data_IF_211439166578
#
_entry.id   IF_211439166578
#
_cell.length_a   1.000
_cell.length_b   1.000
_cell.length_c   1.000
_cell.angle_alpha   90.00
_cell.angle_beta   90.00
_cell.angle_gamma   90.00
#
_symmetry.space_group_name_H-M   'P 1'
#
loop_
_entity.id
_entity.type
_entity.pdbx_description
1 polymer ?
#
# COMPACT_ATOMS: atom_id res chain seq x y z
N UNK A 1 4.11 16.65 -5.04
CA UNK A 1 3.20 17.37 -4.50
C UNK A 1 3.58 18.16 -3.27
N UNK A 2 3.00 18.98 -2.85
CA UNK A 2 2.52 19.66 -2.25
C UNK A 2 2.92 18.86 -0.02
N UNK A 3 1.80 17.96 -0.05
CA UNK A 3 1.71 16.96 0.94
C UNK A 3 2.75 16.41 0.69
N UNK A 4 3.58 15.94 -0.13
CA UNK A 4 4.68 15.08 -0.31
C UNK A 4 5.74 15.17 0.55
N UNK A 5 5.93 14.36 1.07
CA UNK A 5 7.63 14.23 1.66
C UNK A 5 8.68 13.53 1.79
N UNK A 6 9.70 13.38 1.78
CA UNK A 6 10.68 12.38 1.18
C UNK A 6 11.46 12.84 2.44
N UNK A 7 12.07 11.82 2.83
CA UNK A 7 13.50 11.66 4.17
C UNK A 7 14.45 11.62 3.29
N UNK A 8 15.58 11.96 3.86
CA UNK A 8 16.54 11.13 3.62
C UNK A 8 17.25 9.65 3.58
N UNK A 9 17.97 9.11 2.72
CA UNK A 9 18.19 8.22 2.45
C UNK A 9 16.52 7.03 2.16
N UNK A 10 16.31 7.68 1.29
CA UNK A 10 14.60 7.26 0.63
C UNK A 10 14.38 8.34 -0.12
N UNK A 11 13.39 7.43 -1.08
CA UNK A 11 12.54 7.66 -2.59
C UNK A 11 12.13 6.63 -2.98
N UNK A 12 12.03 7.51 -4.66
CA UNK A 12 11.47 6.59 -5.69
C UNK A 12 12.69 6.17 -6.65
N UNK A 13 12.80 5.08 -7.33
CA UNK A 13 13.75 4.63 -8.25
C UNK A 13 13.38 4.61 -9.42
N UNK A 14 12.01 5.55 -9.81
CA UNK A 14 11.66 5.84 -11.09
C UNK A 14 10.29 7.00 -10.90
N UNK A 15 9.53 7.45 -12.41
CA UNK A 15 8.11 8.02 -12.34
C UNK A 15 7.32 7.56 -11.45
N UNK A 16 6.87 8.25 -9.90
CA UNK A 16 6.01 8.16 -9.07
C UNK A 16 5.07 9.54 -8.87
N UNK A 17 4.10 9.13 -8.56
CA UNK A 17 3.30 10.54 -7.86
C UNK A 17 3.46 10.22 -6.43
N UNK A 18 4.07 11.13 -5.72
CA UNK A 18 4.26 11.53 -4.39
C UNK A 18 3.58 12.83 -4.07
N UNK A 19 2.45 12.21 -2.97
CA UNK A 19 1.61 13.10 -2.14
C UNK A 19 1.33 12.56 -0.71
N UNK A 20 2.22 12.00 0.00
CA UNK A 20 2.32 11.19 0.91
C UNK A 20 3.99 11.58 1.63
N UNK A 21 3.96 10.13 2.84
CA UNK A 21 5.32 10.55 3.37
C UNK A 21 6.08 9.38 3.19
N UNK A 22 7.02 9.67 2.24
CA UNK A 22 8.39 8.42 2.55
C UNK A 22 9.28 8.66 3.82
N UNK A 23 8.96 7.24 4.50
CA UNK A 23 10.63 7.78 5.88
C UNK A 23 11.33 7.45 5.45
N UNK A 24 12.74 7.70 6.41
CA UNK A 24 13.88 6.89 6.37
C UNK A 24 14.17 5.93 5.55
N UNK A 25 15.45 5.83 4.67
CA UNK A 25 15.21 4.26 4.22
C UNK A 25 14.37 3.66 3.37
N UNK A 26 13.11 4.19 3.51
CA UNK A 26 12.33 3.23 2.53
C UNK A 26 12.50 3.73 0.68
N UNK A 27 11.91 2.36 0.21
CA UNK A 27 12.23 3.06 -1.38
C UNK A 27 10.78 2.51 -2.04
N UNK A 28 10.68 3.02 -3.22
CA UNK A 28 9.47 2.94 -3.71
C UNK A 28 9.72 2.91 -5.34
N UNK A 29 9.30 1.43 -5.69
CA UNK A 29 9.43 1.35 -7.21
C UNK A 29 8.51 2.40 -7.77
N UNK A 30 8.96 2.46 -9.57
CA UNK A 30 8.28 2.81 -10.63
C UNK A 30 7.13 2.38 -10.69
N UNK A 31 6.39 3.84 -11.07
CA UNK A 31 4.85 3.60 -11.62
C UNK A 31 3.75 3.53 -10.20
N UNK A 32 4.49 3.70 -9.41
CA UNK A 32 3.53 3.55 -7.77
C UNK A 32 3.42 5.09 -7.27
N UNK A 33 2.09 4.98 -6.38
CA UNK A 33 1.50 6.74 -6.30
C UNK A 33 1.44 6.18 -4.63
N UNK A 34 2.07 7.19 -4.16
CA UNK A 34 1.73 7.28 -2.33
C UNK A 34 0.95 8.49 -2.76
N UNK A 35 -0.45 8.53 -2.31
CA UNK A 35 -1.90 9.30 -2.33
C UNK A 35 -1.58 10.24 -1.29
N UNK A 36 -2.59 11.45 -1.25
CA UNK A 36 -2.36 12.38 -0.54
C UNK A 36 -2.57 12.15 0.96
N UNK A 37 -1.18 12.40 1.95
CA UNK A 37 -1.48 12.23 3.29
C UNK A 37 -0.90 10.80 3.79
N UNK A 38 -0.97 9.95 2.67
CA UNK A 38 -0.32 8.66 2.73
C UNK A 38 0.97 8.82 3.73
N UNK A 39 0.96 7.35 4.77
CA UNK A 39 1.98 7.08 5.61
C UNK A 39 2.56 5.82 5.67
N UNK A 40 3.95 5.55 4.94
CA UNK A 40 5.00 5.01 4.66
C UNK A 40 5.50 4.78 6.27
N UNK A 41 5.96 3.47 6.41
CA UNK A 41 6.50 3.71 8.07
C UNK A 41 8.06 3.25 7.58
N UNK A 42 9.05 3.73 8.10
CA UNK A 42 10.61 3.79 7.62
C UNK A 42 11.10 2.01 8.28
N UNK A 43 10.60 1.31 9.31
CA UNK A 43 10.76 0.17 9.62
C UNK A 43 9.67 -0.70 9.98
N UNK A 44 9.78 -2.02 9.76
CA UNK A 44 8.05 -2.89 10.06
C UNK A 44 8.37 -2.81 11.66
N UNK A 45 6.75 -2.06 11.64
CA UNK A 45 6.06 -1.27 12.96
C UNK A 45 6.05 -2.64 13.78
N UNK A 46 6.18 -2.59 14.92
CA UNK A 46 6.49 -3.46 16.12
C UNK A 46 7.88 -4.35 16.19
N UNK A 47 8.76 -3.11 16.48
CA UNK A 47 9.78 -4.06 16.92
C UNK A 47 11.40 -4.53 15.54
N UNK A 48 10.52 -4.29 14.58
CA UNK A 48 11.45 -5.16 13.18
C UNK A 48 12.80 -3.97 13.12
N UNK A 49 13.77 -4.63 12.48
CA UNK A 49 14.85 -4.10 12.00
C UNK A 49 15.34 -4.00 10.27
N UNK A 50 13.99 -4.37 10.26
CA UNK A 50 13.62 -4.51 8.13
C UNK A 50 12.97 -3.34 7.68
N UNK A 51 13.48 -3.00 6.44
CA UNK A 51 13.17 -1.36 6.43
C UNK A 51 12.09 -2.00 5.54
N UNK A 52 10.84 -0.86 4.90
CA UNK A 52 9.90 -1.48 4.46
C UNK A 52 10.20 -0.57 3.07
N UNK A 53 9.33 -1.53 2.07
CA UNK A 53 9.71 -0.86 0.30
C UNK A 53 8.72 -1.20 -0.21
N UNK A 54 7.98 -0.50 -1.13
CA UNK A 54 6.87 -0.15 -1.84
C UNK A 54 7.71 -1.12 -3.57
N UNK A 55 6.49 -2.32 -4.13
CA UNK A 55 7.16 -2.52 -5.56
C UNK A 55 6.92 -1.45 -6.27
N UNK A 56 6.91 -2.22 -7.66
CA UNK A 56 6.08 -1.12 -9.11
C UNK A 56 4.86 -1.14 -8.89
N UNK A 57 4.25 0.04 -9.20
CA UNK A 57 2.84 0.23 -9.92
C UNK A 57 1.86 -0.20 -8.43
N UNK A 58 2.30 0.30 -7.58
CA UNK A 58 1.54 0.06 -6.31
C UNK A 58 0.76 1.34 -6.18
N UNK A 59 -0.48 0.97 -5.28
CA UNK A 59 -1.29 2.10 -5.22
C UNK A 59 -1.59 2.51 -3.17
N UNK A 60 -1.28 3.71 -2.76
CA UNK A 60 -1.73 3.83 -1.38
C UNK A 60 -2.61 4.78 -1.20
N UNK A 61 -3.45 4.92 -1.11
CA UNK A 61 -4.45 5.57 -1.21
C UNK A 61 -4.63 7.29 -0.12
N UNK A 62 -5.02 7.81 -0.59
CA UNK A 62 -5.11 9.13 0.37
C UNK A 62 -5.61 8.91 1.57
N UNK A 63 -4.78 9.47 2.48
CA UNK A 63 -4.58 9.00 4.38
C UNK A 63 -4.91 7.59 4.62
N UNK A 64 -4.16 6.82 3.56
CA UNK A 64 -3.94 5.21 4.00
C UNK A 64 -2.99 5.30 5.01
N UNK A 65 -2.39 4.51 5.12
CA UNK A 65 -0.61 3.72 5.52
C UNK A 65 -0.35 2.40 5.59
N UNK A 66 0.87 2.05 5.79
CA UNK A 66 1.58 1.17 5.68
C UNK A 66 2.26 0.79 6.56
N UNK A 67 2.46 -0.41 7.46
CA UNK A 67 3.51 -1.00 8.29
C UNK A 67 4.52 -1.93 7.86
N UNK A 68 4.02 -2.71 6.69
CA UNK A 68 5.02 -3.79 5.96
C UNK A 68 5.61 -3.32 4.37
N UNK A 69 6.17 -4.18 3.62
CA UNK A 69 6.37 -3.79 2.55
C UNK A 69 5.55 -4.40 1.78
N UNK A 70 5.31 -3.75 0.48
CA UNK A 70 4.41 -4.40 -0.88
C UNK A 70 5.43 -4.90 -1.79
N UNK A 71 4.83 -5.72 -2.52
CA UNK A 71 5.22 -6.36 -3.65
C UNK A 71 4.55 -5.42 -4.51
N UNK A 72 4.97 -5.30 -6.16
CA UNK A 72 4.43 -5.10 -7.21
C UNK A 72 3.06 -5.37 -7.47
N UNK A 73 2.46 -4.10 -7.93
CA UNK A 73 1.01 -4.37 -8.31
C UNK A 73 0.05 -4.52 -7.02
N UNK A 74 0.23 -3.37 -6.06
CA UNK A 74 -0.72 -3.73 -4.48
C UNK A 74 -1.28 -2.47 -4.49
N UNK A 75 -2.35 -2.72 -3.93
CA UNK A 75 -3.56 -1.46 -3.98
C UNK A 75 -3.92 -1.28 -2.21
N UNK A 76 -3.67 -0.37 -1.30
CA UNK A 76 -4.18 -0.31 -0.20
C UNK A 76 -5.70 0.96 -0.03
N UNK A 77 -6.69 0.57 0.25
CA UNK A 77 -7.94 1.25 0.06
C UNK A 77 -7.78 2.86 1.01
N UNK A 78 -8.12 4.12 0.59
CA UNK A 78 -7.72 5.21 0.85
C UNK A 78 -8.91 5.20 2.56
N UNK A 79 -7.75 5.53 3.57
CA UNK A 79 -7.92 5.91 4.87
C UNK A 79 -7.67 4.55 5.85
N UNK A 80 -7.52 3.66 4.81
CA UNK A 80 -6.84 2.18 5.33
C UNK A 80 -5.40 2.36 5.95
N UNK A 81 -5.31 1.76 7.25
CA UNK A 81 -3.48 1.15 7.93
C UNK A 81 -3.47 0.03 7.77
N UNK A 82 -2.45 -0.62 7.54
CA UNK A 82 -1.93 -1.98 7.75
C UNK A 82 -0.99 -1.72 8.40
N UNK A 83 -1.14 -1.90 9.52
CA UNK A 83 0.20 -2.19 10.54
C UNK A 83 0.89 -3.62 10.45
N UNK A 84 1.92 -3.87 11.03
CA UNK A 84 2.50 -5.24 10.73
C UNK A 84 1.77 -6.03 11.72
N UNK A 85 0.98 -5.70 13.20
CA UNK A 85 0.17 -6.19 13.33
C UNK A 85 -1.15 -6.71 12.96
N UNK A 86 -1.65 -5.79 12.15
CA UNK A 86 -3.00 -5.98 12.23
C UNK A 86 -3.30 -7.30 11.22
N UNK A 87 -4.44 -8.12 12.11
CA UNK A 87 -5.04 -9.15 11.64
C UNK A 87 -6.13 -9.00 10.30
N UNK A 88 -5.33 -9.94 9.39
CA UNK A 88 -5.81 -9.50 8.12
C UNK A 88 -7.21 -10.53 7.55
N UNK A 89 -8.44 -10.47 6.98
CA UNK A 89 -9.36 -11.62 6.58
C UNK A 89 -8.97 -11.59 5.23
N UNK A 90 -8.49 -12.63 4.39
CA UNK A 90 -8.31 -13.86 3.29
C UNK A 90 -9.58 -13.60 2.63
N UNK A 91 -9.55 -14.11 1.34
CA UNK A 91 -10.49 -14.81 0.41
C UNK A 91 -10.70 -16.34 0.65
N UNK A 92 -9.74 -17.08 1.19
CA UNK A 92 -9.94 -18.60 1.81
C UNK A 92 -11.00 -18.48 3.15
N UNK A 93 -10.57 -17.33 3.80
CA UNK A 93 -10.87 -17.02 5.33
C UNK A 93 -10.07 -17.32 6.94
N UNK A 94 -9.07 -17.60 5.48
CA UNK A 94 -7.66 -17.00 6.96
C UNK A 94 -7.60 -16.20 7.72
N UNK A 95 -7.38 -15.75 8.65
CA UNK A 95 -6.65 -14.49 9.68
C UNK A 95 -5.18 -14.51 9.73
N UNK A 96 -4.39 -13.37 8.94
CA UNK A 96 -3.10 -13.64 9.31
C UNK A 96 -2.69 -12.50 10.12
N UNK A 97 -1.83 -12.30 10.55
CA UNK A 97 -1.35 -11.20 10.60
C UNK A 97 -0.25 -9.77 9.57
N UNK A 98 -0.94 -8.97 9.05
CA UNK A 98 -0.14 -8.32 8.13
C UNK A 98 1.04 -8.72 7.62
N UNK A 99 1.88 -8.57 8.75
CA UNK A 99 3.71 -9.22 8.53
C UNK A 99 3.80 -10.32 7.51
N UNK A 100 2.82 -11.53 7.88
CA UNK A 100 2.90 -12.48 7.07
C UNK A 100 2.70 -12.08 5.24
N UNK A 101 2.19 -11.25 4.94
CA UNK A 101 1.88 -10.29 3.55
C UNK A 101 2.76 -9.70 3.15
N UNK A 102 3.70 -9.51 4.11
CA UNK A 102 4.55 -8.23 3.77
C UNK A 102 5.77 -8.90 1.85
N UNK A 103 5.65 -7.90 1.41
CA UNK A 103 6.51 -8.40 0.18
C UNK A 103 5.69 -9.22 -1.21
N UNK A 104 4.39 -9.60 -0.80
CA UNK A 104 3.55 -10.39 -1.31
C UNK A 104 2.93 -9.28 -2.93
N UNK A 105 2.59 -9.55 -3.89
CA UNK A 105 2.43 -9.37 -5.02
C UNK A 105 0.89 -9.15 -5.30
N UNK A 106 0.95 -8.22 -5.81
CA UNK A 106 -0.76 -8.19 -6.87
C UNK A 106 -2.38 -8.13 -5.70
N UNK A 107 -1.95 -7.90 -4.42
CA UNK A 107 -2.71 -7.59 -3.22
C UNK A 107 -3.57 -6.26 -2.33
N UNK A 108 -4.88 -6.57 -3.25
CA UNK A 108 -5.73 -5.09 -2.59
C UNK A 108 -6.13 -5.30 -1.23
N UNK A 109 -5.88 -4.04 -0.28
CA UNK A 109 -5.67 -4.21 1.25
C UNK A 109 -7.14 -3.13 0.72
N UNK A 110 -8.07 -3.29 2.26
CA UNK A 110 -9.05 -2.30 2.25
C UNK A 110 -9.43 -2.69 3.93
N UNK A 111 -10.53 -1.73 4.06
CA UNK A 111 -11.67 -2.12 5.15
C UNK A 111 -13.06 -2.47 4.99
N UNK A 112 -13.45 -3.41 4.99
CA UNK A 112 -14.85 -3.85 5.12
C UNK A 112 -15.78 -2.56 5.57
N UNK A 113 -16.56 -1.84 5.06
CA UNK A 113 -17.22 -0.95 5.68
C UNK A 113 -18.13 -1.35 6.29
N UNK A 114 -18.90 -2.48 6.28
CA UNK A 114 -20.16 -2.99 7.33
C UNK A 114 -19.49 -4.14 8.60
N UNK A 115 -18.42 -4.11 8.24
CA UNK A 115 -17.77 -5.56 9.24
C UNK A 115 -16.75 -4.86 10.28
N UNK A 116 -15.91 -4.06 9.44
CA UNK A 116 -14.86 -3.24 10.02
C UNK A 116 -13.85 -3.99 10.33
N UNK A 117 -13.83 -5.29 9.40
CA UNK A 117 -12.77 -6.28 8.92
C UNK A 117 -11.60 -5.46 8.34
N UNK A 118 -10.28 -5.53 8.60
CA UNK A 118 -9.32 -5.61 7.61
C UNK A 118 -9.31 -6.59 6.34
N UNK A 119 -9.11 -6.30 5.16
CA UNK A 119 -9.36 -7.64 4.24
C UNK A 119 -8.03 -7.97 3.19
N UNK A 120 -7.50 -8.85 2.55
CA UNK A 120 -6.74 -8.52 2.03
C UNK A 120 -6.98 -9.59 0.69
N UNK A 121 -7.17 -9.28 -0.29
CA UNK A 121 -7.91 -9.84 -1.57
C UNK A 121 -7.00 -9.34 -2.79
N UNK A 122 -6.99 -10.85 -3.83
CA UNK A 122 -6.39 -10.92 -4.46
C UNK A 122 -6.28 -10.20 -5.90
N UNK A 123 -5.60 -9.26 -6.65
CA UNK A 123 -6.14 -8.31 -7.64
C UNK A 123 -6.21 -9.22 -8.94
N UNK A 124 -6.90 -9.01 -9.91
CA UNK A 124 -7.05 -9.85 -10.88
C UNK A 124 -6.22 -8.67 -11.95
N UNK A 125 -5.10 -9.00 -12.67
CA UNK A 125 -5.24 -7.98 -13.96
C UNK A 125 -6.23 -7.34 -14.98
N UNK A 126 -7.44 -7.75 -14.46
CA UNK A 126 -8.81 -7.01 -15.78
C UNK A 126 -9.00 -6.12 -15.40
N UNK A 127 -8.40 -4.74 -15.83
CA UNK A 127 -8.58 -3.61 -15.52
C UNK A 127 -8.96 -3.35 -17.61
N UNK A 128 -10.44 -3.94 -17.69
CA UNK A 128 -11.44 -4.08 -19.18
C UNK A 128 -11.09 -2.46 -19.42
N UNK A 129 -10.81 -1.33 -19.07
CA UNK A 129 -10.96 0.17 -19.46
C UNK A 129 -12.12 0.87 -18.22
N UNK A 130 -12.40 1.95 -18.54
CA UNK A 130 -13.55 2.58 -18.65
C UNK A 130 -14.69 1.85 -19.41
N UNK A 131 -15.80 2.50 -18.17
CA UNK A 131 -17.26 2.13 -19.19
C UNK A 131 -17.36 3.01 -19.84
N UNK A 132 -17.40 2.00 -21.06
CA UNK A 132 -17.84 3.20 -22.33
C UNK A 132 -19.60 3.77 -22.88
N UNK A 133 -20.05 3.50 -21.79
CA UNK A 133 -21.23 4.23 -21.43
C UNK A 133 -20.69 5.49 -20.96
N UNK A 134 -19.64 5.91 -20.25
CA UNK A 134 -19.88 6.61 -19.14
C UNK A 134 -19.05 8.12 -19.55
N UNK A 135 -18.59 7.90 -21.14
CA UNK A 135 -17.43 8.39 -21.84
C UNK A 135 -17.67 8.86 -22.94
N UNK A 136 -19.22 8.53 -23.42
CA UNK A 136 -19.20 9.20 -24.79
C UNK A 136 -20.31 10.48 -24.63
#
# INVERSE_FOLDING_TARGET
>A
MHEGFCNFNAGTLGPCMVEGRISAGVVVGSGSDVGGGASIMGTLSGGGKERITVGERCLIGANAGIGISLGDDCVVEAGCYVTAGARILLEDGRVLKAKELSGQKGLLFRRNSQSGALEATRRTPNWDGLNSQLHS
#
